data_IF_513022688445
#
_entry.id   IF_513022688445
#
_cell.length_a   1.000
_cell.length_b   1.000
_cell.length_c   1.000
_cell.angle_alpha   90.00
_cell.angle_beta   90.00
_cell.angle_gamma   90.00
#
_symmetry.space_group_name_H-M   'P 1'
#
loop_
_entity.id
_entity.type
_entity.pdbx_description
1 polymer ?
#
# COMPACT_ATOMS: atom_id res chain seq x y z
N UNK A 1 47.34 23.42 43.22
CA UNK A 1 45.56 22.94 42.80
C UNK A 1 45.72 23.28 41.27
N UNK A 2 44.98 22.52 40.15
CA UNK A 2 44.20 22.73 39.43
C UNK A 2 43.91 21.86 38.42
N UNK A 3 43.07 20.96 39.22
CA UNK A 3 42.09 19.97 38.03
C UNK A 3 41.60 20.86 36.79
N UNK A 4 41.64 19.90 35.53
CA UNK A 4 40.76 19.93 34.29
C UNK A 4 40.33 18.62 33.86
N UNK A 5 39.02 18.36 34.34
CA UNK A 5 38.22 17.28 33.90
C UNK A 5 37.76 17.56 32.67
N UNK A 6 37.56 17.23 31.48
CA UNK A 6 36.50 16.49 30.79
C UNK A 6 35.87 17.80 29.49
N UNK A 7 35.77 17.10 28.55
CA UNK A 7 34.65 17.58 27.59
C UNK A 7 34.63 16.39 26.43
N UNK A 8 34.11 15.30 26.79
CA UNK A 8 33.50 14.09 25.86
C UNK A 8 31.81 14.96 25.57
N UNK A 9 32.14 15.67 24.20
CA UNK A 9 30.89 16.38 23.67
C UNK A 9 30.18 15.00 23.13
N UNK A 10 29.04 14.97 23.15
CA UNK A 10 28.07 13.82 23.45
C UNK A 10 26.98 14.58 22.51
N UNK A 11 27.64 14.10 21.62
CA UNK A 11 26.53 14.75 19.68
C UNK A 11 25.20 13.74 19.76
N UNK A 12 24.51 13.94 20.97
CA UNK A 12 23.34 13.17 20.43
C UNK A 12 22.46 13.52 19.27
N UNK A 13 22.50 12.07 18.57
CA UNK A 13 21.84 12.53 17.15
C UNK A 13 20.15 12.94 17.04
N UNK A 14 19.49 13.75 16.44
CA UNK A 14 18.38 14.08 16.08
C UNK A 14 17.78 13.13 15.67
N UNK A 15 17.23 12.38 16.79
CA UNK A 15 15.88 11.17 15.97
C UNK A 15 15.08 12.25 15.87
N UNK A 16 14.66 12.44 14.57
CA UNK A 16 12.97 13.66 14.69
C UNK A 16 12.08 12.50 14.53
N UNK A 17 11.38 12.87 15.55
CA UNK A 17 10.20 11.60 15.45
C UNK A 17 9.60 11.92 14.50
N UNK A 18 9.35 11.19 13.26
CA UNK A 18 8.86 10.85 12.10
C UNK A 18 7.42 10.22 12.44
N UNK A 19 6.76 10.73 12.07
CA UNK A 19 5.05 10.11 12.72
C UNK A 19 4.63 8.79 11.34
N UNK A 20 4.32 7.79 12.48
CA UNK A 20 4.47 6.57 11.39
C UNK A 20 3.26 6.57 10.29
N UNK A 21 3.77 6.33 9.08
CA UNK A 21 2.76 6.07 7.93
C UNK A 21 1.25 5.20 8.70
N UNK A 22 0.14 5.68 7.82
CA UNK A 22 -0.84 5.15 8.58
C UNK A 22 -1.89 5.12 6.78
N UNK A 23 -2.19 3.77 7.09
CA UNK A 23 -3.46 3.59 6.16
C UNK A 23 -4.65 4.44 6.47
N UNK A 24 -5.41 5.14 5.13
CA UNK A 24 -6.87 5.61 5.63
C UNK A 24 -7.70 4.54 6.11
N UNK A 25 -8.38 5.45 7.02
CA UNK A 25 -9.64 4.45 7.81
C UNK A 25 -11.07 4.72 7.57
N UNK A 26 -11.03 5.52 5.86
CA UNK A 26 -12.03 5.55 6.07
C UNK A 26 -13.17 4.58 5.32
N UNK A 27 -14.14 4.60 5.72
CA UNK A 27 -14.96 3.29 5.72
C UNK A 27 -15.57 2.98 4.33
N UNK A 28 -15.72 2.17 3.29
CA UNK A 28 -15.85 1.79 2.25
C UNK A 28 -14.92 2.44 0.80
N UNK A 29 -14.26 3.32 1.34
CA UNK A 29 -13.00 3.74 0.25
C UNK A 29 -11.96 2.73 -0.06
N UNK A 30 -11.83 2.22 -0.92
CA UNK A 30 -10.28 1.60 -1.20
C UNK A 30 -9.54 2.66 -2.17
N UNK A 31 -8.28 2.39 -1.57
CA UNK A 31 -7.20 3.70 -2.09
C UNK A 31 -5.94 3.17 -2.47
N UNK A 32 -5.62 3.99 -3.37
CA UNK A 32 -3.97 3.76 -3.94
C UNK A 32 -3.28 5.29 -3.11
N UNK A 33 -2.07 4.11 -2.89
CA UNK A 33 -0.51 5.10 -2.88
C UNK A 33 0.13 5.66 -3.62
N UNK A 34 0.36 6.79 -3.94
CA UNK A 34 0.98 7.19 -4.96
C UNK A 34 2.30 8.10 -4.27
N UNK A 35 3.24 8.58 -4.95
CA UNK A 35 4.14 9.88 -4.35
C UNK A 35 3.69 10.92 -4.44
N UNK A 36 3.40 11.48 -3.03
CA UNK A 36 2.78 12.95 -3.21
C UNK A 36 4.23 14.13 -3.67
N UNK A 37 3.67 15.23 -3.78
CA UNK A 37 4.30 16.18 -4.46
C UNK A 37 5.35 16.86 -2.88
N UNK A 38 4.84 16.50 -1.90
CA UNK A 38 6.20 16.56 -0.87
C UNK A 38 7.35 15.42 -0.79
N UNK A 39 6.99 14.60 -1.59
CA UNK A 39 7.73 13.50 -1.27
C UNK A 39 7.81 12.44 -0.11
N UNK A 40 6.49 12.85 0.06
CA UNK A 40 5.45 12.21 1.18
C UNK A 40 4.52 11.13 0.32
N UNK A 41 4.21 9.66 1.07
CA UNK A 41 3.58 9.03 0.71
C UNK A 41 1.89 9.79 0.30
N UNK A 42 0.87 9.71 -0.68
CA UNK A 42 -0.38 10.20 -0.43
C UNK A 42 -1.67 9.24 -0.81
N UNK A 43 -2.60 9.33 -0.14
CA UNK A 43 -3.52 8.58 -0.35
C UNK A 43 -4.60 8.53 -1.45
N UNK A 44 -4.97 8.15 -3.27
CA UNK A 44 -5.66 8.80 -3.88
C UNK A 44 -6.87 7.54 -3.92
N UNK A 45 -8.19 8.10 -3.63
CA UNK A 45 -9.01 6.99 -3.86
C UNK A 45 -9.50 6.54 -5.50
N UNK A 46 -9.28 4.94 -5.51
CA UNK A 46 -9.86 4.17 -6.70
C UNK A 46 -11.14 4.12 -6.77
N UNK A 47 -11.94 3.76 -5.88
CA UNK A 47 -13.37 3.49 -5.86
C UNK A 47 -14.40 3.94 -4.60
N UNK A 48 -15.22 4.48 -4.32
CA UNK A 48 -16.47 4.36 -3.15
C UNK A 48 -16.41 2.91 -3.05
N UNK A 49 -17.45 2.65 -1.70
CA UNK A 49 -19.06 1.82 -1.75
C UNK A 49 -18.26 0.57 -1.85
N UNK A 50 -16.76 -0.33 -1.30
CA UNK A 50 -15.96 -1.28 -1.54
C UNK A 50 -16.51 -2.29 0.26
N UNK A 51 -16.89 -3.10 -0.12
CA UNK A 51 -17.37 -3.44 1.02
C UNK A 51 -16.33 -4.75 1.44
N UNK A 52 -15.17 -4.71 0.96
CA UNK A 52 -14.33 -5.71 1.63
C UNK A 52 -13.08 -5.54 1.17
N UNK A 53 -11.94 -5.86 2.09
CA UNK A 53 -10.56 -5.79 1.52
C UNK A 53 -10.66 -6.11 0.73
N UNK A 54 -10.68 -7.69 -0.01
CA UNK A 54 -10.47 -8.13 -0.89
C UNK A 54 -11.21 -7.76 -2.41
N UNK A 55 -12.25 -6.96 -2.24
CA UNK A 55 -12.59 -6.42 -3.60
C UNK A 55 -12.01 -4.76 -3.73
N UNK A 56 -11.33 -4.28 -2.54
CA UNK A 56 -10.40 -3.37 -2.79
C UNK A 56 -8.90 -4.09 -3.13
N UNK A 57 -8.37 -5.32 -3.04
CA UNK A 57 -7.41 -5.83 -3.45
C UNK A 57 -7.43 -6.26 -5.24
N UNK A 58 -8.70 -6.98 -5.65
CA UNK A 58 -8.81 -6.84 -6.81
C UNK A 58 -8.74 -5.54 -7.94
N UNK A 59 -9.11 -4.37 -7.23
CA UNK A 59 -8.79 -3.42 -8.22
C UNK A 59 -8.07 -2.97 -8.23
N UNK A 60 -7.23 -3.15 -7.39
CA UNK A 60 -5.89 -2.65 -6.93
C UNK A 60 -4.90 -3.76 -7.95
N UNK A 61 -5.06 -5.12 -7.73
CA UNK A 61 -4.44 -6.11 -8.94
C UNK A 61 -4.85 -5.22 -10.37
N UNK A 62 -5.99 -4.86 -10.32
CA UNK A 62 -6.42 -4.32 -11.96
C UNK A 62 -5.38 -3.36 -12.03
N UNK A 63 -5.41 -3.05 -11.47
CA UNK A 63 -4.39 -0.83 -11.64
C UNK A 63 -3.03 -2.32 -12.12
N UNK A 64 -2.40 -3.05 -11.07
CA UNK A 64 -1.08 -3.65 -11.23
C UNK A 64 -1.14 -4.46 -12.73
N UNK A 65 -1.85 -4.73 -13.37
CA UNK A 65 -2.09 -5.51 -14.43
C UNK A 65 -1.81 -4.14 -15.22
N UNK A 66 -2.92 -3.35 -15.25
CA UNK A 66 -3.22 -2.21 -16.64
C UNK A 66 -1.63 -1.24 -17.06
N UNK A 67 -0.86 -1.24 -15.61
CA UNK A 67 0.08 -0.67 -15.95
C UNK A 67 1.83 -1.06 -15.73
N UNK A 68 1.66 -2.73 -15.07
CA UNK A 68 2.48 -3.75 -15.00
C UNK A 68 3.81 -3.29 -14.31
N UNK A 69 2.78 -2.20 -12.77
CA UNK A 69 3.81 -2.04 -12.17
C UNK A 69 3.32 -2.60 -10.27
N UNK A 70 3.81 -2.42 -9.70
CA UNK A 70 3.42 -2.99 -8.16
C UNK A 70 3.02 -1.71 -7.45
N UNK A 71 2.06 -2.17 -6.93
CA UNK A 71 0.76 -1.21 -6.24
C UNK A 71 0.86 -1.30 -5.02
N UNK A 72 0.80 -0.15 -3.70
CA UNK A 72 0.36 -0.25 -3.02
C UNK A 72 -1.04 0.75 -2.59
N UNK A 73 -2.22 0.36 -1.82
CA UNK A 73 -3.03 0.74 -1.59
C UNK A 73 -3.19 0.43 0.12
N UNK A 74 -4.71 0.82 0.40
CA UNK A 74 -5.13 0.84 1.67
C UNK A 74 -6.81 0.33 1.35
N UNK A 75 -6.94 0.13 2.77
CA UNK A 75 -8.58 0.09 2.65
C UNK A 75 -8.82 -0.39 4.40
N UNK A 76 -9.74 0.66 4.70
CA UNK A 76 -10.26 0.59 6.40
C UNK A 76 -8.95 0.28 7.16
N UNK A 77 -7.65 1.02 7.12
CA UNK A 77 -6.35 1.01 8.36
C UNK A 77 -5.68 -0.05 7.61
N UNK A 78 -5.84 -0.78 6.50
CA UNK A 78 -4.90 -1.53 6.49
C UNK A 78 -4.09 -1.30 5.32
N UNK A 79 -3.18 -1.46 4.91
CA UNK A 79 -2.59 -1.74 3.63
C UNK A 79 -2.45 -2.95 2.81
N UNK A 80 -2.73 -2.50 1.31
CA UNK A 80 -2.35 -3.78 0.30
C UNK A 80 -1.29 -3.77 -0.33
N UNK A 81 -1.04 -4.39 -0.64
CA UNK A 81 0.56 -4.79 -1.15
C UNK A 81 0.34 -5.45 -2.42
N UNK A 82 0.20 -5.14 -3.52
CA UNK A 82 -0.04 -6.36 -4.86
C UNK A 82 1.29 -5.82 -5.75
N UNK A 83 2.22 -7.13 -5.81
CA UNK A 83 3.73 -7.23 -6.23
C UNK A 83 3.32 -8.38 -7.48
N UNK A 84 4.28 -9.19 -8.10
CA UNK A 84 3.80 -9.87 -9.43
C UNK A 84 4.02 -11.02 -8.84
N UNK A 85 3.95 -11.55 -7.14
CA UNK A 85 4.03 -12.74 -6.91
C UNK A 85 2.73 -13.10 -5.94
N UNK A 86 2.27 -11.53 -5.22
CA UNK A 86 1.49 -11.76 -4.37
C UNK A 86 0.42 -10.81 -4.11
N UNK A 87 -0.87 -10.94 -3.50
CA UNK A 87 -1.77 -9.50 -2.93
C UNK A 87 -1.67 -10.16 -1.36
N UNK A 88 -1.09 -9.22 -0.54
CA UNK A 88 -1.54 -9.15 0.54
C UNK A 88 -1.24 -8.30 1.37
N UNK A 89 -1.59 -8.27 2.97
CA UNK A 89 -2.15 -6.68 3.37
C UNK A 89 -1.62 -7.24 4.47
N UNK A 90 -1.57 -5.79 5.81
CA UNK A 90 -0.99 -5.82 6.86
C UNK A 90 -1.44 -4.24 7.49
N UNK A 91 -1.52 -4.60 9.07
CA UNK A 91 -1.87 -3.29 9.92
C UNK A 91 -1.15 -2.20 9.65
N UNK A 92 0.20 -2.02 9.21
CA UNK A 92 1.07 -1.01 9.50
C UNK A 92 2.01 -1.50 8.33
N UNK A 93 3.03 -0.51 8.00
CA UNK A 93 3.90 -0.74 6.58
C UNK A 93 5.20 -2.16 6.90
N UNK A 94 5.58 -2.16 8.58
CA UNK A 94 6.25 -2.69 9.14
C UNK A 94 5.79 -3.74 10.29
N UNK A 95 4.33 -4.24 9.30
CA UNK A 95 3.51 -5.29 10.37
C UNK A 95 3.81 -6.55 9.18
N UNK A 96 3.52 -7.96 10.16
CA UNK A 96 3.65 -9.14 9.54
C UNK A 96 2.40 -8.98 8.40
N UNK A 97 2.66 -9.53 7.20
CA UNK A 97 1.56 -9.30 5.93
C UNK A 97 1.14 -10.70 5.77
N UNK A 98 -0.31 -10.41 5.85
CA UNK A 98 -1.11 -11.76 5.54
C UNK A 98 -1.65 -12.19 4.03
N UNK A 99 -1.50 -13.14 3.36
CA UNK A 99 -1.85 -13.52 1.93
C UNK A 99 -3.41 -13.04 2.30
N UNK A 100 -3.80 -12.29 1.11
CA UNK A 100 -4.98 -11.73 0.61
C UNK A 100 -5.82 -13.29 -0.45
N UNK A 101 -5.36 -13.75 -1.04
CA UNK A 101 -5.82 -14.81 -1.99
C UNK A 101 -4.25 -15.84 -2.06
N UNK A 102 -4.55 -16.69 -2.31
CA UNK A 102 -3.99 -18.44 -2.70
C UNK A 102 -3.64 -18.18 -4.33
N UNK A 103 -2.93 -18.55 -5.01
CA UNK A 103 -2.29 -18.53 -5.99
C UNK A 103 -3.44 -18.65 -7.04
N UNK A 104 -4.02 -19.94 -6.26
CA UNK A 104 -5.16 -20.28 -7.44
C UNK A 104 -6.07 -19.72 -8.02
N UNK A 105 -6.82 -18.86 -6.59
CA UNK A 105 -7.42 -18.15 -6.98
C UNK A 105 -7.06 -16.60 -7.66
N UNK A 106 -5.63 -15.94 -7.11
CA UNK A 106 -5.23 -14.81 -8.10
C UNK A 106 -5.26 -14.96 -9.20
N UNK A 107 -5.00 -16.28 -9.88
CA UNK A 107 -5.35 -17.04 -11.22
C UNK A 107 -6.37 -16.27 -12.08
N UNK A 108 -7.35 -16.90 -11.06
CA UNK A 108 -8.80 -16.97 -11.87
C UNK A 108 -9.43 -15.35 -11.83
N UNK A 109 -8.75 -14.23 -10.98
CA UNK A 109 -9.38 -12.98 -10.85
C UNK A 109 -8.38 -12.38 -11.89
N UNK A 110 -7.28 -12.86 -11.85
CA UNK A 110 -6.81 -12.20 -13.17
C UNK A 110 -7.48 -12.34 -14.65
N UNK A 111 -7.49 -13.78 -14.64
CA UNK A 111 -8.27 -14.36 -15.95
C UNK A 111 -9.31 -13.24 -16.13
N UNK A 112 -10.15 -12.74 -15.37
CA UNK A 112 -11.56 -11.97 -15.13
C UNK A 112 -11.18 -10.68 -15.62
N UNK A 113 -9.90 -10.20 -14.80
CA UNK A 113 -9.40 -8.82 -15.28
C UNK A 113 -9.14 -8.84 -16.99
N UNK A 114 -8.40 -9.64 -16.90
CA UNK A 114 -8.09 -9.80 -18.40
C UNK A 114 -9.34 -9.59 -19.43
N UNK A 115 -10.22 -10.58 -19.44
CA UNK A 115 -11.51 -11.04 -20.04
C UNK A 115 -12.39 -9.26 -20.10
N UNK A 116 -12.28 -8.80 -18.91
CA UNK A 116 -13.19 -7.31 -19.09
C UNK A 116 -11.92 -6.23 -19.52
N UNK A 117 -10.40 -6.12 -19.63
CA UNK A 117 -9.99 -5.50 -20.36
C UNK A 117 -9.74 -5.85 -21.94
N UNK A 118 -9.84 -6.71 -22.03
CA UNK A 118 -10.36 -6.95 -23.51
C UNK A 118 -11.69 -6.49 -24.53
N UNK A 119 -12.64 -6.70 -23.40
CA UNK A 119 -13.90 -6.07 -23.76
C UNK A 119 -13.71 -4.44 -23.26
N UNK A 120 -13.08 -3.42 -22.70
CA UNK A 120 -13.03 -2.40 -23.14
C UNK A 120 -12.63 -1.88 -24.07
N UNK A 121 -11.03 -2.50 -24.57
CA UNK A 121 -10.75 -2.46 -25.54
C UNK A 121 -11.15 -2.84 -26.59
N UNK A 122 -12.44 -3.35 -26.84
CA UNK A 122 -13.22 -3.72 -28.16
C UNK A 122 -14.40 -2.80 -28.30
N UNK A 123 -14.77 -1.85 -27.64
CA UNK A 123 -15.42 -0.36 -27.66
C UNK A 123 -16.75 -0.79 -26.87
N UNK A 124 -16.30 -1.15 -25.91
CA UNK A 124 -18.02 -1.22 -24.60
C UNK A 124 -18.86 0.06 -24.95
#
# INVERSE_FOLDING_TARGET
MRRVLLGLAAALGLFGCEKPLMAPGHTGVCWRMVEGMNGKPDFKPVAPNIDTLENCAVRLEGIRMAYGQPVTGAFQGRFIYVTDDEISAASGPNSQRYRVFTPAQRLEIQKGIETLMAREKAGG
#
